data_IF_542993334777
#
_entry.id   IF_542993334777
#
_cell.length_a   1.000
_cell.length_b   1.000
_cell.length_c   1.000
_cell.angle_alpha   90.00
_cell.angle_beta   90.00
_cell.angle_gamma   90.00
#
_symmetry.space_group_name_H-M   'P 1'
#
loop_
_entity.id
_entity.type
_entity.pdbx_description
1 polymer ?
#
# COMPACT_ATOMS: atom_id res chain seq x y z
N UNK A 1 24.09 3.79 -3.92
CA UNK A 1 23.64 5.21 -4.02
C UNK A 1 22.38 5.44 -5.20
N UNK A 2 21.48 4.73 -4.41
CA UNK A 2 20.12 5.78 -5.55
C UNK A 2 19.84 6.11 -4.47
N UNK A 3 19.35 7.51 -4.42
CA UNK A 3 18.79 8.39 -3.97
C UNK A 3 17.80 8.62 -4.96
N UNK A 4 16.48 7.74 -4.98
CA UNK A 4 15.15 8.02 -5.75
C UNK A 4 14.28 9.11 -5.42
N UNK A 5 14.59 10.13 -6.53
CA UNK A 5 14.35 11.53 -5.68
C UNK A 5 12.70 11.40 -6.45
N UNK A 6 11.92 11.00 -5.34
CA UNK A 6 10.56 11.87 -5.17
C UNK A 6 10.86 13.07 -4.52
N UNK A 7 10.28 14.14 -4.59
CA UNK A 7 10.12 15.29 -4.05
C UNK A 7 9.81 14.69 -3.12
N UNK A 8 9.60 15.82 -1.69
CA UNK A 8 8.67 15.29 -0.27
C UNK A 8 7.33 15.68 -0.54
N UNK A 9 6.43 14.37 -0.54
CA UNK A 9 5.06 14.29 -0.81
C UNK A 9 4.40 15.98 -0.04
N UNK A 10 3.74 16.34 -1.03
CA UNK A 10 3.53 18.20 -0.89
C UNK A 10 1.79 17.75 -0.14
N UNK A 11 1.47 18.46 0.85
CA UNK A 11 0.28 18.14 2.46
C UNK A 11 0.44 18.54 3.45
N UNK A 12 -0.89 19.04 4.10
CA UNK A 12 -0.46 19.25 5.44
C UNK A 12 -0.16 18.04 6.36
N UNK A 13 -0.06 16.67 5.80
CA UNK A 13 0.56 15.45 6.44
C UNK A 13 1.82 15.19 6.11
N UNK A 14 2.74 16.41 5.14
CA UNK A 14 3.85 16.15 4.95
C UNK A 14 5.01 15.68 5.84
N UNK A 15 6.05 14.89 5.94
CA UNK A 15 6.40 14.46 6.67
C UNK A 15 6.70 13.42 7.95
N UNK A 16 4.92 13.38 7.77
CA UNK A 16 4.69 12.10 8.51
C UNK A 16 4.75 10.65 7.87
N UNK A 17 5.35 9.45 8.59
CA UNK A 17 5.03 8.35 8.10
C UNK A 17 4.18 7.57 8.74
N UNK A 18 3.28 6.87 7.80
CA UNK A 18 2.56 5.69 8.25
C UNK A 18 2.34 4.36 7.86
N UNK A 19 2.47 3.45 8.79
CA UNK A 19 2.93 2.08 8.42
C UNK A 19 1.26 1.46 8.80
N UNK A 20 0.65 1.47 7.40
CA UNK A 20 -0.62 0.60 7.14
C UNK A 20 -0.83 -1.04 7.32
N UNK A 21 -1.08 -1.25 8.82
CA UNK A 21 -1.39 -2.79 8.44
C UNK A 21 -2.74 -2.98 8.35
N UNK A 22 -3.73 -2.33 7.92
CA UNK A 22 -5.32 -2.57 7.28
C UNK A 22 -5.21 -3.56 6.25
N UNK A 23 -6.77 -3.96 6.19
CA UNK A 23 -6.68 -5.16 5.21
C UNK A 23 -8.25 -4.18 4.69
N UNK A 24 -9.02 -4.71 3.34
CA UNK A 24 -10.17 -5.08 2.69
C UNK A 24 -11.04 -3.61 2.65
N UNK A 25 -11.56 -2.86 3.46
CA UNK A 25 -11.81 -1.63 2.76
C UNK A 25 -12.06 -0.08 3.94
N UNK A 26 -12.29 -0.79 5.30
CA UNK A 26 -12.72 0.71 6.27
C UNK A 26 -10.96 1.39 6.48
N UNK A 27 -10.01 0.35 7.27
CA UNK A 27 -8.46 0.90 7.58
C UNK A 27 -8.05 1.48 5.57
N UNK A 28 -7.90 0.46 5.03
CA UNK A 28 -7.37 1.32 3.38
C UNK A 28 -7.82 2.17 2.88
N UNK A 29 -8.87 2.72 3.17
CA UNK A 29 -9.66 4.00 2.92
C UNK A 29 -9.22 5.08 3.07
N UNK A 30 -9.25 4.95 5.21
CA UNK A 30 -8.77 5.75 5.98
C UNK A 30 -7.20 6.41 5.80
N UNK A 31 -6.54 5.69 5.97
CA UNK A 31 -4.74 5.64 5.48
C UNK A 31 -4.93 6.11 4.00
N UNK A 32 -5.46 5.97 3.03
CA UNK A 32 -5.41 6.47 1.48
C UNK A 32 -6.05 7.84 1.90
N UNK A 33 -6.92 8.39 2.26
CA UNK A 33 -7.38 9.61 2.93
C UNK A 33 -5.91 10.37 3.28
N UNK A 34 -5.28 9.50 3.81
CA UNK A 34 -3.94 10.13 4.92
C UNK A 34 -2.86 10.57 3.55
N UNK A 35 -2.56 9.46 2.91
CA UNK A 35 -1.64 9.60 2.17
C UNK A 35 -1.99 10.43 0.57
N UNK A 36 -3.51 10.69 0.24
CA UNK A 36 -3.81 11.98 -0.48
C UNK A 36 -3.32 13.32 0.62
N UNK A 37 -3.33 13.24 1.54
CA UNK A 37 -2.75 14.65 2.35
C UNK A 37 -1.32 14.92 2.85
N UNK A 38 -0.36 13.71 1.83
CA UNK A 38 0.82 14.01 1.64
C UNK A 38 1.76 12.90 2.89
N UNK A 39 0.59 12.30 3.50
CA UNK A 39 1.72 11.40 4.04
C UNK A 39 2.41 10.25 3.81
N UNK A 40 3.33 9.86 4.04
CA UNK A 40 4.42 8.66 3.58
C UNK A 40 3.99 7.43 4.01
N UNK A 41 3.21 6.81 3.42
CA UNK A 41 2.29 5.36 3.80
C UNK A 41 2.91 3.80 2.97
N UNK A 42 3.61 3.20 4.34
CA UNK A 42 3.61 2.18 4.03
C UNK A 42 2.65 1.12 4.06
N UNK A 43 2.44 0.64 2.97
CA UNK A 43 1.36 -0.73 3.07
C UNK A 43 1.74 -2.31 3.42
N UNK A 44 1.84 -2.53 4.64
CA UNK A 44 2.72 -3.85 4.81
C UNK A 44 1.34 -5.23 4.58
N UNK A 45 2.06 -5.93 3.64
CA UNK A 45 1.10 -7.02 3.01
C UNK A 45 1.86 -8.34 3.39
N UNK A 46 1.07 -9.46 3.29
CA UNK A 46 1.12 -10.57 3.90
C UNK A 46 2.21 -11.63 2.03
N UNK A 47 3.40 -11.99 2.50
CA UNK A 47 3.87 -12.76 1.54
C UNK A 47 3.43 -13.53 1.04
N UNK A 48 3.36 -13.55 -0.59
CA UNK A 48 2.55 -14.56 -1.35
C UNK A 48 0.83 -14.37 -1.77
N UNK A 49 0.58 -13.27 -0.54
CA UNK A 49 -0.56 -13.36 -0.88
C UNK A 49 -1.51 -12.07 -0.73
N UNK A 50 -0.99 -10.99 -0.45
CA UNK A 50 -1.09 -9.30 -0.43
C UNK A 50 -2.19 -9.19 0.75
N UNK A 51 -2.41 -8.09 0.62
CA UNK A 51 -4.61 -7.72 0.66
C UNK A 51 -5.40 -8.88 0.19
N UNK A 52 -6.14 -8.93 0.94
CA UNK A 52 -7.47 -9.72 0.37
C UNK A 52 -8.70 -9.47 -1.16
N UNK A 53 -8.40 -8.29 -0.99
CA UNK A 53 -8.85 -7.05 -2.36
C UNK A 53 -7.97 -7.65 -3.49
N UNK A 54 -7.00 -7.79 -3.55
CA UNK A 54 -5.85 -7.70 -4.79
C UNK A 54 -6.65 -8.97 -5.60
N UNK A 55 -7.47 -9.91 -5.18
CA UNK A 55 -8.02 -10.88 -5.71
C UNK A 55 -9.85 -10.29 -5.91
N UNK A 56 -10.16 -9.41 -5.75
CA UNK A 56 -11.76 -9.23 -5.41
C UNK A 56 -11.49 -8.89 -6.91
N UNK A 57 -11.95 -9.10 -7.82
CA UNK A 57 -12.68 -8.81 -9.46
C UNK A 57 -13.83 -10.26 -9.40
N UNK A 58 -14.14 -9.53 -10.79
CA UNK A 58 -14.32 -8.77 -11.94
C UNK A 58 -14.73 -7.59 -11.21
N UNK A 59 -14.09 -5.97 -11.55
CA UNK A 59 -13.71 -6.13 -12.85
C UNK A 59 -12.04 -5.99 -12.14
N UNK A 60 -11.25 -7.03 -13.21
CA UNK A 60 -9.67 -6.34 -13.38
C UNK A 60 -9.55 -5.75 -14.50
N UNK A 61 -8.37 -4.35 -14.29
CA UNK A 61 -7.71 -3.41 -14.82
C UNK A 61 -7.31 -4.10 -16.02
N UNK A 62 -7.76 -3.28 -17.02
CA UNK A 62 -7.32 -3.98 -18.41
C UNK A 62 -5.76 -2.66 -18.72
N UNK A 63 -5.03 -3.49 -19.42
CA UNK A 63 -3.87 -3.07 -20.24
C UNK A 63 -4.36 -2.17 -21.32
N UNK A 64 -3.46 -1.56 -22.03
CA UNK A 64 -3.69 -0.83 -23.19
C UNK A 64 -4.12 -1.76 -24.32
N UNK A 65 -4.30 -2.99 -24.28
CA UNK A 65 -4.53 -4.01 -25.52
C UNK A 65 -5.53 -4.39 -25.40
N UNK A 66 -6.61 -3.71 -23.89
CA UNK A 66 -7.58 -4.77 -24.02
C UNK A 66 -7.49 -5.77 -23.42
N UNK A 67 -6.30 -6.64 -22.49
CA UNK A 67 -6.66 -7.28 -21.99
C UNK A 67 -6.48 -7.37 -20.08
N UNK A 68 -6.47 -8.00 -19.58
CA UNK A 68 -7.28 -8.20 -17.93
C UNK A 68 -5.76 -8.32 -17.62
N UNK A 69 -5.36 -7.40 -16.73
CA UNK A 69 -4.13 -7.86 -15.63
C UNK A 69 -4.37 -7.75 -14.34
N UNK A 70 -3.81 -7.93 -13.37
CA UNK A 70 -3.80 -8.88 -11.92
C UNK A 70 -4.09 -7.63 -11.20
N UNK A 71 -4.34 -6.40 -11.68
CA UNK A 71 -5.14 -5.26 -10.85
C UNK A 71 -6.64 -5.77 -10.49
N UNK A 72 -7.23 -5.71 -9.42
CA UNK A 72 -8.48 -5.72 -9.11
C UNK A 72 -8.80 -3.97 -9.02
N UNK A 73 -9.63 -4.07 -9.17
CA UNK A 73 -10.34 -2.54 -9.42
C UNK A 73 -11.30 -2.16 -7.94
N UNK A 74 -11.52 -3.22 -7.40
CA UNK A 74 -11.69 -3.24 -5.64
C UNK A 74 -10.33 -2.74 -4.67
N UNK A 75 -9.41 -3.41 -5.06
CA UNK A 75 -8.12 -3.22 -4.32
C UNK A 75 -7.79 -1.60 -4.29
N UNK A 76 -7.86 -0.93 -5.69
CA UNK A 76 -7.51 0.43 -6.31
C UNK A 76 -8.08 1.48 -5.81
N UNK A 77 -9.49 1.45 -5.44
CA UNK A 77 -10.55 2.40 -4.81
C UNK A 77 -9.60 2.81 -3.26
N UNK A 78 -9.29 2.03 -2.80
CA UNK A 78 -8.50 2.37 -1.77
C UNK A 78 -7.36 2.23 -1.03
N UNK A 79 -6.41 1.83 -1.72
CA UNK A 79 -4.70 1.74 -1.79
C UNK A 79 -3.94 3.00 -2.92
N UNK A 80 -4.40 4.12 -3.24
CA UNK A 80 -3.54 4.95 -3.78
C UNK A 80 -2.86 5.29 -3.23
N UNK A 81 -1.72 6.48 -3.61
CA UNK A 81 -0.58 6.89 -2.38
C UNK A 81 0.08 6.12 -1.60
N UNK A 82 -0.26 4.76 -1.91
CA UNK A 82 0.90 4.11 -0.87
C UNK A 82 1.83 3.28 -1.26
N UNK A 83 3.06 2.86 -0.55
CA UNK A 83 3.95 1.99 -1.33
C UNK A 83 3.71 1.08 -0.38
N UNK A 84 3.73 -0.38 -1.15
CA UNK A 84 3.71 -2.10 -0.73
C UNK A 84 4.49 -2.59 -0.17
N UNK A 85 4.59 -3.10 0.66
CA UNK A 85 5.86 -4.16 1.02
C UNK A 85 5.47 -5.59 1.47
N UNK A 86 5.92 -6.88 1.27
CA UNK A 86 5.55 -7.62 1.90
C UNK A 86 6.44 -8.61 3.42
N UNK A 87 5.62 -8.21 4.47
CA UNK A 87 6.37 -8.52 5.53
C UNK A 87 5.69 -10.20 6.71
N UNK A 88 6.26 -10.90 6.72
CA UNK A 88 5.83 -11.64 7.57
C UNK A 88 5.60 -11.65 9.17
N UNK A 89 4.94 -10.44 9.32
CA UNK A 89 4.82 -10.19 11.30
C UNK A 89 4.40 -11.29 11.93
N UNK A 90 4.69 -12.79 11.63
CA UNK A 90 4.73 -13.61 12.45
C UNK A 90 5.64 -14.28 12.59
N UNK A 91 7.29 -13.91 12.00
CA UNK A 91 8.37 -14.30 12.23
C UNK A 91 8.97 -13.27 12.79
N UNK A 92 9.74 -13.63 13.83
CA UNK A 92 10.87 -12.71 14.59
C UNK A 92 11.66 -11.71 13.84
N UNK A 93 11.88 -12.11 12.61
CA UNK A 93 12.83 -11.58 11.79
C UNK A 93 11.91 -9.99 11.10
N UNK A 94 10.45 -10.55 10.51
CA UNK A 94 9.49 -9.91 10.04
C UNK A 94 9.46 -8.88 11.37
N UNK A 95 9.26 -9.30 12.54
CA UNK A 95 8.65 -8.27 13.57
C UNK A 95 10.40 -7.39 13.82
N UNK A 96 11.07 -7.57 13.92
CA UNK A 96 12.32 -6.87 14.27
C UNK A 96 12.81 -6.00 12.78
N UNK A 97 12.19 -6.36 11.57
CA UNK A 97 12.27 -5.57 10.36
C UNK A 97 11.15 -4.54 10.51
N UNK A 98 10.00 -4.69 11.15
CA UNK A 98 9.00 -4.13 11.40
C UNK A 98 8.91 -2.71 12.27
N UNK A 99 9.52 -2.85 13.99
CA UNK A 99 10.36 -1.83 14.84
C UNK A 99 11.83 -1.43 14.32
N UNK A 100 12.09 -1.58 12.95
CA UNK A 100 12.88 -0.58 12.53
C UNK A 100 12.34 -0.02 11.56
N UNK A 101 10.98 0.37 11.37
CA UNK A 101 10.39 1.15 10.28
C UNK A 101 9.76 2.12 10.78
N UNK A 102 9.37 1.70 12.26
CA UNK A 102 8.18 2.41 13.06
C UNK A 102 9.28 3.47 13.96
#
# INVERSE_FOLDING_TARGET
MNDATEGPSVGPLSGLRVFDLTRVLAGPSCVQILGDLGADVIKVERPGQGDDTRKFGPPFVKDPDGKETTESGYYLTANRNKRSITLDLTSEDGQAMARQMI
#
